data_IF_124964023380
#
_entry.id   IF_124964023380
#
_cell.length_a   1.000
_cell.length_b   1.000
_cell.length_c   1.000
_cell.angle_alpha   90.00
_cell.angle_beta   90.00
_cell.angle_gamma   90.00
#
_symmetry.space_group_name_H-M   'P 1'
#
loop_
_entity.id
_entity.type
_entity.pdbx_description
1 polymer ?
#
# COMPACT_ATOMS: atom_id res chain seq x y z
N UNK A 1 9.58 -5.19 -53.95
CA UNK A 1 9.36 -4.79 -52.81
C UNK A 1 9.40 -5.99 -51.60
N UNK A 2 10.28 -6.01 -51.14
CA UNK A 2 10.90 -6.85 -50.00
C UNK A 2 9.97 -6.88 -48.81
N UNK A 3 9.22 -7.10 -48.09
CA UNK A 3 8.41 -6.69 -46.99
C UNK A 3 9.31 -7.68 -45.72
N UNK A 4 10.53 -6.72 -44.98
CA UNK A 4 10.91 -7.43 -44.18
C UNK A 4 9.29 -7.66 -42.80
N UNK A 5 9.16 -9.04 -42.58
CA UNK A 5 8.86 -9.26 -41.68
C UNK A 5 9.58 -8.95 -40.30
N UNK A 6 9.30 -8.18 -39.07
CA UNK A 6 9.48 -7.89 -38.38
C UNK A 6 9.35 -8.81 -37.34
N UNK A 7 10.69 -9.66 -36.60
CA UNK A 7 10.32 -10.39 -35.84
C UNK A 7 10.05 -10.53 -34.58
N UNK A 8 8.69 -10.60 -34.33
CA UNK A 8 7.96 -10.40 -32.79
C UNK A 8 9.00 -11.50 -31.45
N UNK A 9 9.76 -10.49 -30.73
CA UNK A 9 10.42 -11.07 -29.89
C UNK A 9 9.35 -11.80 -28.45
N UNK A 10 9.64 -13.31 -28.77
CA UNK A 10 8.90 -14.12 -28.02
C UNK A 10 9.03 -13.60 -26.83
N UNK A 11 8.20 -13.08 -25.86
CA UNK A 11 8.39 -12.97 -24.25
C UNK A 11 8.82 -14.03 -23.59
N UNK A 12 9.83 -14.11 -22.73
CA UNK A 12 9.96 -15.56 -22.00
C UNK A 12 9.35 -15.71 -20.65
N UNK A 13 7.94 -15.41 -20.88
CA UNK A 13 6.87 -16.25 -20.02
C UNK A 13 7.46 -17.14 -18.97
N UNK A 14 8.45 -17.65 -19.24
CA UNK A 14 9.12 -18.59 -18.00
C UNK A 14 10.06 -18.01 -17.08
N UNK A 15 10.54 -16.77 -17.28
CA UNK A 15 11.03 -16.12 -16.52
C UNK A 15 10.76 -14.90 -15.77
N UNK A 16 9.46 -14.45 -16.41
CA UNK A 16 8.24 -13.81 -15.76
C UNK A 16 7.88 -14.43 -14.30
N UNK A 17 7.29 -15.87 -14.93
CA UNK A 17 6.58 -16.86 -13.57
C UNK A 17 7.37 -16.73 -12.24
N UNK A 18 8.65 -16.58 -13.05
CA UNK A 18 9.48 -17.50 -11.56
C UNK A 18 10.09 -16.28 -10.79
N UNK A 19 10.30 -15.02 -11.64
CA UNK A 19 10.35 -13.32 -10.57
C UNK A 19 8.75 -13.44 -9.83
N UNK A 20 7.97 -13.51 -10.60
CA UNK A 20 6.81 -13.23 -9.86
C UNK A 20 6.37 -14.19 -8.63
N UNK A 21 6.52 -14.83 -8.83
CA UNK A 21 6.32 -16.44 -7.70
C UNK A 21 7.50 -16.20 -6.41
N UNK A 22 8.65 -15.95 -6.80
CA UNK A 22 9.80 -14.99 -5.70
C UNK A 22 9.43 -13.89 -5.41
N UNK A 23 9.07 -12.62 -6.62
CA UNK A 23 8.03 -11.91 -4.94
C UNK A 23 7.12 -11.88 -4.35
N UNK A 24 5.72 -12.64 -4.56
CA UNK A 24 4.88 -13.08 -4.11
C UNK A 24 5.33 -14.01 -2.97
N UNK A 25 6.74 -14.91 -2.59
CA UNK A 25 7.33 -15.54 -1.40
C UNK A 25 7.90 -14.43 -0.50
N UNK A 26 8.28 -13.56 -1.36
CA UNK A 26 9.07 -12.67 -0.18
C UNK A 26 8.18 -11.57 0.26
N UNK A 27 6.99 -11.06 -0.22
CA UNK A 27 5.72 -10.79 0.83
C UNK A 27 5.16 -11.14 1.64
N UNK A 28 5.01 -12.56 0.81
CA UNK A 28 4.59 -13.68 2.04
C UNK A 28 5.28 -13.88 3.35
N UNK A 29 6.68 -14.52 2.71
CA UNK A 29 7.67 -14.36 4.23
C UNK A 29 7.61 -13.10 4.98
N UNK A 30 7.87 -11.99 4.49
CA UNK A 30 7.97 -10.63 5.32
C UNK A 30 6.88 -11.12 6.13
N UNK A 31 5.68 -11.27 5.63
CA UNK A 31 3.99 -10.87 6.69
C UNK A 31 3.81 -11.95 7.62
N UNK A 32 5.21 -13.30 7.53
CA UNK A 32 5.04 -14.23 8.49
C UNK A 32 6.08 -13.96 9.55
N UNK A 33 6.77 -12.83 9.01
CA UNK A 33 8.20 -12.76 10.07
C UNK A 33 7.59 -11.52 10.96
N UNK A 34 6.80 -10.63 10.74
CA UNK A 34 5.71 -9.35 11.44
C UNK A 34 4.85 -10.18 11.88
N UNK A 35 5.28 -10.55 13.72
CA UNK A 35 4.25 -10.43 14.61
C UNK A 35 2.99 -9.57 13.73
N UNK A 36 1.65 -10.68 14.38
CA UNK A 36 0.30 -9.53 14.24
C UNK A 36 0.66 -8.21 14.80
N UNK A 37 -0.24 -7.66 14.61
CA UNK A 37 0.06 -6.11 15.52
C UNK A 37 -1.13 -6.62 16.82
N UNK A 38 -0.75 -5.91 17.95
CA UNK A 38 -1.24 -5.66 19.20
C UNK A 38 -2.55 -5.25 18.81
N UNK A 39 -3.65 -5.73 20.06
CA UNK A 39 -4.95 -5.23 20.53
C UNK A 39 -4.83 -5.26 21.87
N UNK A 40 -5.02 -3.74 22.13
CA UNK A 40 -4.70 -2.87 23.18
C UNK A 40 -6.06 -2.83 23.67
N UNK A 41 -6.43 -3.49 24.77
CA UNK A 41 -7.90 -2.62 25.83
C UNK A 41 -7.73 -2.05 26.30
N UNK A 42 -9.11 -1.15 26.04
CA UNK A 42 -8.95 0.27 26.29
C UNK A 42 -10.03 0.20 27.95
N UNK A 43 -9.61 0.71 28.85
CA UNK A 43 -10.57 0.96 29.88
C UNK A 43 -11.39 2.08 29.94
N UNK A 44 -12.63 1.85 29.53
CA UNK A 44 -13.99 2.66 29.63
C UNK A 44 -14.29 2.95 30.73
N UNK A 45 -14.77 4.24 30.86
CA UNK A 45 -14.90 5.44 32.16
C UNK A 45 -16.43 4.33 32.82
N UNK A 46 -16.34 4.41 34.27
CA UNK A 46 -17.63 3.86 34.29
C UNK A 46 -19.27 4.19 34.19
N UNK A 47 -19.02 5.53 33.85
CA UNK A 47 -20.53 6.22 33.03
C UNK A 47 -20.69 5.61 31.86
N UNK A 48 -19.59 5.46 30.68
CA UNK A 48 -19.85 4.73 29.50
C UNK A 48 -20.78 3.11 29.83
N UNK A 49 -20.42 2.25 30.90
CA UNK A 49 -21.27 1.31 30.45
C UNK A 49 -23.00 0.79 31.02
N UNK A 50 -23.27 2.31 31.00
CA UNK A 50 -24.76 2.37 31.05
C UNK A 50 -25.25 2.68 30.10
N UNK A 51 -26.34 1.76 29.92
CA UNK A 51 -27.18 2.33 29.05
C UNK A 51 -28.73 2.93 29.36
N UNK A 52 -29.28 3.82 28.93
CA UNK A 52 -30.44 4.10 29.51
C UNK A 52 -31.71 3.39 28.70
N UNK A 53 -32.65 2.30 29.30
CA UNK A 53 -33.28 1.79 28.01
C UNK A 53 -34.81 2.02 28.34
N UNK A 54 -34.92 3.63 28.53
CA UNK A 54 -35.89 4.64 29.09
C UNK A 54 -36.93 4.01 29.52
N UNK A 55 -36.40 2.98 31.12
CA UNK A 55 -37.18 2.00 31.74
C UNK A 55 -37.46 3.29 32.73
N UNK A 56 -38.63 4.07 33.63
CA UNK A 56 -38.84 5.24 34.31
C UNK A 56 -38.51 4.35 35.65
N UNK A 57 -37.06 4.24 36.14
CA UNK A 57 -37.01 4.38 37.80
C UNK A 57 -36.21 3.36 37.59
N UNK A 58 -35.80 2.30 36.66
CA UNK A 58 -35.11 1.35 37.14
C UNK A 58 -33.45 1.16 36.74
N UNK A 59 -32.78 1.14 37.85
CA UNK A 59 -31.45 1.31 37.58
C UNK A 59 -30.95 1.19 35.78
N UNK A 60 -30.64 0.97 34.69
CA UNK A 60 -30.74 1.18 33.69
C UNK A 60 -29.24 -0.36 33.94
N UNK A 61 -29.36 -1.24 32.82
CA UNK A 61 -28.99 -2.82 32.09
C UNK A 61 -27.45 -2.45 31.95
N UNK A 62 -26.47 -2.48 32.98
CA UNK A 62 -24.94 -2.58 32.76
C UNK A 62 -24.56 -3.59 31.54
N UNK A 63 -24.22 -2.68 30.16
CA UNK A 63 -23.89 -3.19 29.19
C UNK A 63 -22.35 -3.30 29.11
N UNK A 64 -21.82 -4.67 29.13
CA UNK A 64 -20.47 -4.73 28.96
C UNK A 64 -20.37 -4.42 28.10
N UNK A 65 -19.28 -3.34 27.13
CA UNK A 65 -18.72 -2.78 26.31
C UNK A 65 -17.26 -3.12 26.46
N UNK A 66 -16.67 -4.02 25.89
CA UNK A 66 -15.15 -4.24 25.52
C UNK A 66 -14.69 -3.47 24.24
N UNK A 67 -13.54 -2.41 24.66
CA UNK A 67 -13.03 -1.92 23.52
C UNK A 67 -11.43 -1.79 23.28
N UNK A 68 -11.63 -2.32 22.48
CA UNK A 68 -9.98 -2.94 22.07
C UNK A 68 -9.71 -1.96 20.97
N UNK A 69 -8.53 -1.72 21.20
CA UNK A 69 -7.13 -0.64 20.00
C UNK A 69 -6.60 -1.76 19.09
N UNK A 70 -6.37 -1.66 17.86
CA UNK A 70 -5.14 -2.70 16.89
C UNK A 70 -4.36 -1.71 16.82
N UNK A 71 -3.16 -1.78 17.35
CA UNK A 71 -1.73 -0.87 17.61
C UNK A 71 -1.13 -1.65 15.93
N UNK A 72 -1.43 -0.51 14.72
CA UNK A 72 -1.42 -1.11 13.49
C UNK A 72 0.07 0.11 13.37
N UNK A 73 0.93 0.36 14.39
CA UNK A 73 2.26 1.01 14.95
C UNK A 73 3.05 0.25 14.43
N UNK A 74 2.96 -1.22 14.93
CA UNK A 74 4.43 -1.79 14.81
C UNK A 74 4.66 -2.53 13.65
N UNK A 75 3.76 -2.44 12.43
CA UNK A 75 4.33 -3.07 10.90
C UNK A 75 5.77 -2.26 10.61
N UNK A 76 6.63 -3.15 10.22
CA UNK A 76 8.17 -2.68 9.67
C UNK A 76 7.95 -1.16 9.22
N UNK A 77 6.48 -1.11 8.62
CA UNK A 77 6.99 0.61 7.78
C UNK A 77 5.91 1.43 9.15
N UNK A 78 5.36 1.07 10.45
CA UNK A 78 4.94 2.21 11.14
C UNK A 78 3.67 2.45 11.03
N UNK A 79 2.69 1.65 10.26
CA UNK A 79 1.59 1.93 10.00
C UNK A 79 0.60 1.38 9.79
N UNK A 80 -1.12 1.77 9.87
CA UNK A 80 -1.97 0.16 9.33
C UNK A 80 -2.01 0.17 7.21
N UNK A 81 -1.33 0.98 6.60
CA UNK A 81 -1.12 1.39 5.43
C UNK A 81 0.65 0.34 4.85
N UNK A 82 0.77 -0.29 5.89
CA UNK A 82 1.33 -1.74 5.43
C UNK A 82 0.98 -3.30 4.66
N UNK A 83 -0.53 -3.54 5.84
CA UNK A 83 -1.83 -4.27 4.72
C UNK A 83 -2.10 -3.81 3.67
N UNK A 84 -1.89 -2.64 3.35
CA UNK A 84 -2.81 -2.15 2.24
C UNK A 84 -2.10 -2.30 1.50
N UNK A 85 -0.91 -1.34 0.94
CA UNK A 85 0.25 -1.95 0.59
C UNK A 85 0.55 -3.29 0.04
N UNK A 86 0.69 -4.29 1.49
CA UNK A 86 0.61 -5.70 0.74
C UNK A 86 -0.26 -6.48 -0.10
N UNK A 87 -1.40 -5.79 0.13
CA UNK A 87 -2.15 -6.26 -0.77
C UNK A 87 -2.86 -6.09 -2.21
N UNK A 88 -1.88 -4.47 -2.86
CA UNK A 88 -2.19 -3.69 -3.54
C UNK A 88 -1.15 -4.52 -4.60
N UNK A 89 -0.03 -4.72 -4.02
CA UNK A 89 1.07 -5.46 -4.63
C UNK A 89 1.09 -6.95 -5.09
N UNK A 90 0.07 -7.47 -4.19
CA UNK A 90 0.28 -8.81 -4.10
C UNK A 90 -1.07 -8.79 -5.46
N UNK A 91 -1.50 -8.12 -5.22
CA UNK A 91 -2.76 -8.27 -6.32
C UNK A 91 -2.32 -7.85 -7.88
N UNK A 92 -1.71 -6.95 -7.82
CA UNK A 92 -1.01 -6.04 -8.97
C UNK A 92 0.14 -7.23 -9.45
N UNK A 93 0.52 -8.21 -8.56
CA UNK A 93 1.68 -9.44 -8.87
C UNK A 93 1.01 -10.53 -9.79
N UNK A 94 -0.17 -10.68 -8.96
CA UNK A 94 -1.10 -11.76 -9.44
C UNK A 94 -1.95 -12.10 -10.88
N UNK A 95 -2.48 -10.25 -11.36
CA UNK A 95 -3.00 -10.17 -11.89
C UNK A 95 -1.70 -9.72 -13.47
N UNK A 96 -0.47 -9.54 -13.22
CA UNK A 96 0.63 -9.49 -14.06
C UNK A 96 0.99 -7.69 -14.59
N UNK A 97 0.67 -7.06 -13.69
CA UNK A 97 0.67 -5.53 -14.10
C UNK A 97 2.20 -5.19 -13.04
N UNK A 98 2.60 -6.03 -12.12
CA UNK A 98 3.91 -5.51 -11.78
C UNK A 98 4.69 -7.06 -12.67
N UNK A 99 6.04 -6.61 -12.95
CA UNK A 99 6.79 -8.17 -13.06
C UNK A 99 8.47 -7.78 -13.09
N UNK A 100 9.10 -8.29 -13.26
CA UNK A 100 10.30 -7.61 -13.46
C UNK A 100 10.93 -6.83 -13.76
N UNK A 101 11.71 -5.72 -12.86
CA UNK A 101 11.63 -4.10 -13.75
C UNK A 101 10.79 -3.46 -14.05
N UNK A 102 9.34 -3.53 -13.62
CA UNK A 102 8.33 -2.70 -13.68
C UNK A 102 8.32 -1.32 -12.64
N UNK A 103 8.69 0.06 -13.01
CA UNK A 103 8.47 0.89 -12.38
C UNK A 103 7.19 0.87 -11.67
N UNK A 104 6.94 1.08 -10.46
CA UNK A 104 5.62 0.65 -9.46
C UNK A 104 5.75 2.56 -8.95
N UNK A 105 4.58 3.28 -9.68
CA UNK A 105 4.13 4.31 -9.10
C UNK A 105 2.98 4.44 -8.52
N UNK A 106 3.20 5.37 -7.41
CA UNK A 106 2.11 6.10 -6.47
C UNK A 106 1.77 7.38 -6.16
N UNK A 107 0.15 7.82 -6.35
CA UNK A 107 0.00 9.29 -5.67
C UNK A 107 -0.44 9.54 -4.52
N UNK A 108 0.95 9.74 -3.91
CA UNK A 108 0.65 9.78 -2.34
C UNK A 108 2.30 10.24 -1.75
N UNK A 109 2.07 11.00 -0.67
CA UNK A 109 3.11 11.67 -0.02
C UNK A 109 2.91 11.35 1.27
N UNK A 110 2.10 10.44 1.79
CA UNK A 110 1.79 9.90 3.06
C UNK A 110 2.45 7.90 3.69
N UNK A 111 1.63 7.45 4.55
CA UNK A 111 2.13 6.40 4.82
C UNK A 111 2.09 5.35 3.62
N UNK A 112 1.21 5.79 2.83
CA UNK A 112 0.73 4.72 1.61
C UNK A 112 2.16 4.76 0.99
N UNK A 113 2.76 5.84 -0.07
CA UNK A 113 4.10 6.07 -0.30
C UNK A 113 4.83 5.34 0.35
N UNK A 114 5.61 5.84 1.71
CA UNK A 114 6.12 4.72 2.20
C UNK A 114 6.46 3.39 2.47
N UNK A 115 5.26 2.57 3.04
CA UNK A 115 4.69 1.60 2.63
C UNK A 115 5.15 0.98 1.47
N UNK A 116 4.38 1.56 0.05
CA UNK A 116 4.81 0.71 -1.35
C UNK A 116 5.94 0.75 -1.53
N UNK A 117 6.96 1.97 -1.02
CA UNK A 117 8.69 1.86 -1.58
C UNK A 117 9.43 0.22 -0.58
N UNK A 118 8.35 0.16 0.29
CA UNK A 118 9.12 -1.11 1.24
C UNK A 118 8.84 -1.97 0.16
N UNK A 119 7.46 -2.49 0.06
CA UNK A 119 7.34 -3.30 -1.13
C UNK A 119 7.93 -3.50 -2.13
N UNK A 120 8.25 -2.52 -2.45
CA UNK A 120 8.66 -2.00 -3.90
C UNK A 120 10.57 -2.28 -3.95
N UNK A 121 10.87 -2.13 -2.85
CA UNK A 121 12.35 -2.76 -2.64
C UNK A 121 12.54 -4.03 -2.14
N UNK A 122 11.48 -3.86 -1.30
CA UNK A 122 11.55 -5.82 -1.10
C UNK A 122 11.82 -6.74 -2.28
N UNK A 123 11.00 -6.52 -3.05
CA UNK A 123 10.93 -7.07 -4.64
C UNK A 123 12.30 -6.59 -5.52
N UNK A 124 12.16 -5.43 -5.11
CA UNK A 124 13.68 -5.05 -5.98
C UNK A 124 13.05 -4.54 -7.58
N UNK A 125 12.14 -3.60 -7.57
CA UNK A 125 11.50 -2.92 -8.79
C UNK A 125 11.50 -1.56 -7.96
N UNK A 126 11.46 -0.49 -8.89
CA UNK A 126 11.62 0.82 -9.04
C UNK A 126 10.21 1.25 -8.18
N UNK A 127 10.28 2.57 -7.46
CA UNK A 127 9.55 3.00 -7.20
C UNK A 127 9.11 4.54 -7.18
N UNK A 128 8.51 5.08 -7.59
CA UNK A 128 8.06 7.02 -7.64
C UNK A 128 7.21 6.96 -6.84
N UNK A 129 6.71 7.94 -5.66
CA UNK A 129 5.76 8.62 -5.39
C UNK A 129 5.46 10.09 -5.86
N UNK A 130 4.62 10.57 -5.87
CA UNK A 130 4.21 11.76 -6.98
C UNK A 130 3.58 12.40 -5.80
N UNK A 131 4.37 13.52 -5.59
CA UNK A 131 3.59 14.22 -4.60
C UNK A 131 4.04 16.05 -5.17
N UNK A 132 3.39 16.38 -3.86
CA UNK A 132 3.36 18.32 -4.29
C UNK A 132 5.06 18.79 -3.99
N UNK A 133 5.62 20.02 -4.29
CA UNK A 133 6.77 19.90 -4.32
C UNK A 133 6.69 20.55 -2.59
N UNK A 134 5.27 21.22 -2.07
CA UNK A 134 5.39 21.67 -0.70
C UNK A 134 5.52 20.57 0.54
N UNK A 135 5.53 19.33 -0.03
CA UNK A 135 5.71 18.24 0.83
C UNK A 135 7.00 18.61 1.49
N UNK A 136 6.70 17.77 3.32
CA UNK A 136 7.56 17.95 4.30
C UNK A 136 9.42 17.54 4.43
N UNK A 137 10.10 17.33 3.82
CA UNK A 137 11.70 16.96 4.00
C UNK A 137 11.22 15.49 4.82
N UNK A 138 10.55 16.21 5.82
CA UNK A 138 10.86 14.30 6.35
C UNK A 138 9.52 13.27 6.34
N UNK A 139 8.65 13.79 4.80
CA UNK A 139 8.23 12.79 4.81
C UNK A 139 9.07 12.37 3.46
N UNK A 140 9.48 13.04 3.01
CA UNK A 140 10.21 12.59 1.86
C UNK A 140 11.10 11.61 1.75
N UNK A 141 12.37 11.99 2.95
CA UNK A 141 13.58 11.39 3.86
C UNK A 141 12.62 9.87 3.81
N UNK A 142 11.34 9.41 4.70
CA UNK A 142 11.13 8.68 5.20
C UNK A 142 10.81 7.19 3.55
N UNK A 143 10.01 8.20 2.32
CA UNK A 143 9.83 7.11 1.34
C UNK A 143 11.24 6.62 0.64
N UNK A 144 12.22 7.59 1.07
CA UNK A 144 13.58 7.87 0.34
C UNK A 144 14.66 6.61 1.01
N UNK A 145 14.33 6.67 2.48
CA UNK A 145 14.68 5.80 3.08
C UNK A 145 14.54 4.31 2.96
N UNK A 146 13.01 3.94 2.40
CA UNK A 146 13.08 2.97 1.78
C UNK A 146 13.01 2.31 0.64
N UNK A 147 13.95 3.40 -0.55
CA UNK A 147 14.88 3.28 -1.71
C UNK A 147 13.59 3.66 -2.49
N UNK A 148 12.48 4.66 -2.08
CA UNK A 148 11.62 5.29 -3.04
C UNK A 148 12.12 6.61 -3.45
N UNK A 149 11.71 7.30 -4.61
CA UNK A 149 11.82 8.32 -5.50
C UNK A 149 11.30 9.24 -5.30
N UNK A 150 10.99 10.37 -4.75
CA UNK A 150 10.06 11.66 -4.89
C UNK A 150 10.11 12.46 -6.18
N UNK A 151 8.80 12.46 -6.80
CA UNK A 151 8.25 12.96 -8.08
C UNK A 151 7.62 14.10 -7.60
N UNK A 152 8.55 15.59 -8.02
CA UNK A 152 7.18 16.68 -7.46
C UNK A 152 6.21 17.34 -8.65
N UNK A 153 5.26 18.20 -8.35
CA UNK A 153 4.42 18.62 -8.99
C UNK A 153 4.39 19.69 -8.35
N UNK A 154 3.85 21.17 -8.83
CA UNK A 154 3.95 22.25 -7.94
C UNK A 154 2.35 22.15 -7.37
N UNK A 155 1.29 21.74 -8.01
CA UNK A 155 -0.35 21.54 -7.62
C UNK A 155 -0.85 20.39 -7.07
N UNK A 156 -1.60 20.09 -6.01
CA UNK A 156 -1.96 18.95 -5.61
C UNK A 156 -3.23 18.60 -6.99
N UNK A 157 -3.63 19.33 -6.91
CA UNK A 157 -4.88 18.33 -8.45
C UNK A 157 -3.74 18.18 -9.26
N UNK A 158 -2.43 18.19 -10.17
CA UNK A 158 -1.65 17.22 -10.98
C UNK A 158 -1.16 16.57 -10.54
N UNK A 159 -1.14 16.15 -9.65
CA UNK A 159 0.05 14.96 -9.10
C UNK A 159 -1.19 13.78 -9.13
N UNK A 160 -1.76 13.19 -9.68
CA UNK A 160 -3.28 12.23 -9.96
C UNK A 160 -2.59 12.56 -12.02
N UNK A 161 -2.81 13.13 -12.20
CA UNK A 161 -2.29 13.18 -13.83
C UNK A 161 -1.20 13.18 -14.01
N UNK A 162 0.04 13.53 -13.25
CA UNK A 162 0.85 13.20 -13.31
C UNK A 162 1.19 11.59 -13.20
N UNK A 163 0.66 11.02 -12.44
CA UNK A 163 0.77 9.68 -12.06
C UNK A 163 1.09 9.35 -13.29
N UNK A 164 -0.49 9.48 -14.15
CA UNK A 164 -0.87 8.91 -15.17
C UNK A 164 -0.02 9.01 -16.09
N UNK A 165 0.81 9.94 -16.43
CA UNK A 165 1.39 10.81 -17.43
C UNK A 165 2.79 9.49 -16.98
N UNK A 166 3.18 9.49 -15.71
CA UNK A 166 4.51 8.31 -15.84
C UNK A 166 4.24 7.03 -16.35
N UNK A 167 3.17 6.86 -15.59
CA UNK A 167 2.74 5.44 -15.84
C UNK A 167 2.50 4.58 -17.79
N UNK A 168 2.30 5.75 -18.64
CA UNK A 168 2.33 6.01 -19.61
C UNK A 168 3.77 5.91 -20.29
N UNK A 169 4.68 7.04 -19.68
CA UNK A 169 5.80 7.05 -20.32
C UNK A 169 6.88 6.03 -20.16
N UNK A 170 7.13 5.68 -19.02
CA UNK A 170 7.71 4.88 -18.78
C UNK A 170 7.19 2.97 -18.76
N UNK A 171 6.08 3.28 -18.96
CA UNK A 171 5.88 1.98 -19.07
C UNK A 171 5.53 1.04 -17.69
N UNK A 172 5.45 1.82 -17.11
CA UNK A 172 5.34 1.05 -15.64
C UNK A 172 4.02 0.84 -14.73
N UNK A 173 3.73 0.89 -13.65
CA UNK A 173 2.35 0.38 -13.17
C UNK A 173 2.17 1.22 -11.89
N UNK A 174 0.84 2.69 -12.57
CA UNK A 174 0.47 2.79 -11.46
C UNK A 174 -0.56 2.47 -10.30
N UNK A 175 -0.21 2.10 -9.17
CA UNK A 175 -1.38 1.63 -8.12
C UNK A 175 -2.29 2.00 -7.74
N UNK A 176 -2.78 3.42 -7.94
CA UNK A 176 -3.89 4.19 -7.36
C UNK A 176 -4.33 3.21 -6.39
N UNK A 177 -4.33 3.52 -5.09
CA UNK A 177 -4.89 3.03 -3.66
C UNK A 177 -6.14 3.20 -3.54
N UNK A 178 -7.02 4.62 -4.26
CA UNK A 178 -7.96 4.64 -3.92
C UNK A 178 -9.21 3.88 -5.03
N UNK A 179 -8.88 3.64 -6.13
CA UNK A 179 -9.46 2.63 -7.23
C UNK A 179 -9.50 1.17 -6.95
N UNK A 180 -8.40 0.86 -6.17
CA UNK A 180 -7.43 -0.49 -6.05
C UNK A 180 -7.65 -1.63 -4.97
N UNK A 181 -7.97 0.13 -3.79
CA UNK A 181 -8.04 -0.65 -2.37
C UNK A 181 -9.61 -1.72 -2.18
N UNK A 182 -10.37 -1.34 -2.79
CA UNK A 182 -11.57 -2.33 -2.58
C UNK A 182 -10.95 -3.84 -3.25
N UNK A 183 -10.38 -3.54 -4.24
CA UNK A 183 -10.05 -5.42 -4.77
C UNK A 183 -9.26 -5.71 -4.14
N UNK A 184 -8.00 -4.72 -3.84
CA UNK A 184 -6.97 -5.92 -2.98
C UNK A 184 -7.01 -6.52 -1.81
N UNK A 185 -7.95 -5.83 -0.97
CA UNK A 185 -8.60 -6.36 0.68
C UNK A 185 -9.72 -7.53 0.98
N UNK A 186 -10.10 -8.31 -0.16
CA UNK A 186 -10.55 -9.56 -0.16
C UNK A 186 -9.51 -10.92 0.70
#
# INVERSE_FOLDING_TARGET
MTHTVESARSVDHRGDRRWADNAVRLIEADARRSADTHLLRCELPAWSRWVDDGSNGAPGTEVGVDLYLKDESTHPTGSLKHRLARSLFLYALCNGWITEGTTVIEASSGSTAVSEAYFAHLIGVPFIAVMTSGTSPAKTALIEREGGRCHFVERASDVYDEALRLERELGGHFIDQFTMAERATD
#
